data_IF_430139618039
#
_entry.id   IF_430139618039
#
_cell.length_a   1.000
_cell.length_b   1.000
_cell.length_c   1.000
_cell.angle_alpha   90.00
_cell.angle_beta   90.00
_cell.angle_gamma   90.00
#
_symmetry.space_group_name_H-M   'P 1'
#
loop_
_entity.id
_entity.type
_entity.pdbx_description
1 polymer ?
#
# COMPACT_ATOMS: atom_id res chain seq x y z
N UNK A 1 -4.19 5.76 11.60
CA UNK A 1 -2.89 5.81 11.48
C UNK A 1 -2.23 6.81 12.81
N UNK A 2 -1.12 6.49 13.52
CA UNK A 2 -0.66 6.67 15.12
C UNK A 2 0.88 7.03 15.01
N UNK A 3 1.37 8.24 15.27
CA UNK A 3 2.86 8.59 15.52
C UNK A 3 3.18 8.34 17.28
N UNK A 4 4.65 7.67 17.38
CA UNK A 4 4.61 7.64 18.74
C UNK A 4 6.56 7.22 18.47
N UNK A 5 7.01 8.48 19.45
CA UNK A 5 8.25 7.76 19.53
C UNK A 5 8.88 7.28 20.68
N UNK A 6 9.75 6.05 20.36
CA UNK A 6 9.69 5.21 20.90
C UNK A 6 11.17 5.47 21.80
N UNK A 7 11.64 4.76 22.63
CA UNK A 7 13.17 4.80 23.02
C UNK A 7 14.27 4.52 22.22
N UNK A 8 15.29 5.14 22.74
CA UNK A 8 16.39 5.45 21.50
C UNK A 8 15.95 5.96 20.46
N UNK A 9 15.40 6.93 20.20
CA UNK A 9 15.01 8.21 19.68
C UNK A 9 14.60 7.46 17.92
N UNK A 10 13.93 6.39 18.28
CA UNK A 10 13.07 5.61 16.91
C UNK A 10 12.10 5.95 16.60
N UNK A 11 11.37 6.84 15.44
CA UNK A 11 10.20 6.74 14.94
C UNK A 11 9.60 5.81 14.97
N UNK A 12 8.08 5.75 15.29
CA UNK A 12 7.07 4.64 15.07
C UNK A 12 6.16 5.11 14.55
N UNK A 13 5.49 4.40 13.35
CA UNK A 13 4.22 4.82 12.40
C UNK A 13 3.27 3.67 12.50
N UNK A 14 2.20 3.70 13.40
CA UNK A 14 0.90 2.34 13.04
C UNK A 14 0.28 3.01 12.13
N UNK A 15 0.71 2.36 11.34
CA UNK A 15 -0.19 2.88 9.55
C UNK A 15 -1.09 1.47 9.51
N UNK A 16 -1.83 1.49 10.69
CA UNK A 16 -3.02 0.61 10.40
C UNK A 16 -4.81 0.56 9.22
N UNK A 17 -4.48 1.57 8.83
CA UNK A 17 -5.86 2.27 7.75
C UNK A 17 -5.49 2.87 6.38
N UNK A 18 -5.69 2.26 5.28
CA UNK A 18 -5.54 3.43 4.19
C UNK A 18 -7.10 4.38 3.80
N UNK A 19 -7.46 4.95 4.67
CA UNK A 19 -8.92 5.59 4.01
C UNK A 19 -8.65 7.14 3.42
N UNK A 20 -8.11 7.83 3.93
CA UNK A 20 -8.68 9.37 3.91
C UNK A 20 -6.95 10.04 3.66
N UNK A 21 -6.51 10.37 2.29
CA UNK A 21 -5.34 10.55 1.72
C UNK A 21 -5.06 12.15 2.42
N UNK A 22 -6.26 13.42 2.37
CA UNK A 22 -6.09 14.39 3.11
C UNK A 22 -5.76 14.60 4.58
N UNK A 23 -6.32 13.90 5.47
CA UNK A 23 -5.94 13.48 6.49
C UNK A 23 -4.84 12.69 6.67
N UNK A 24 -4.67 12.11 6.12
CA UNK A 24 -2.94 11.21 5.91
C UNK A 24 -2.07 12.35 5.70
N UNK A 25 -2.01 13.23 4.35
CA UNK A 25 -1.09 14.02 4.03
C UNK A 25 -0.92 15.06 5.41
N UNK A 26 -1.58 15.42 5.89
CA UNK A 26 -1.83 16.48 7.38
C UNK A 26 -0.66 16.05 8.11
N UNK A 27 -0.72 14.59 8.49
CA UNK A 27 -0.19 13.45 9.33
C UNK A 27 1.02 13.40 9.16
N UNK A 28 1.36 12.97 8.09
CA UNK A 28 2.39 12.73 7.44
C UNK A 28 3.51 13.91 7.48
N UNK A 29 2.74 14.82 7.11
CA UNK A 29 3.64 16.58 6.94
C UNK A 29 4.14 16.79 8.45
N UNK A 30 2.87 16.70 9.52
CA UNK A 30 3.58 16.92 10.99
C UNK A 30 4.49 15.70 11.62
N UNK A 31 4.18 14.57 11.32
CA UNK A 31 5.11 13.48 11.47
C UNK A 31 6.88 13.82 11.17
N UNK A 32 6.68 13.62 9.92
CA UNK A 32 8.24 13.92 9.18
C UNK A 32 8.69 15.05 9.46
N UNK A 33 8.10 16.27 10.16
CA UNK A 33 8.39 17.82 10.83
C UNK A 33 9.29 17.52 12.40
N UNK A 34 8.32 16.84 12.97
CA UNK A 34 9.30 16.40 14.10
C UNK A 34 9.92 14.80 14.31
N UNK A 35 10.42 13.82 12.99
CA UNK A 35 11.37 13.33 13.04
C UNK A 35 12.53 13.82 12.53
N UNK A 36 12.54 15.28 11.61
CA UNK A 36 13.27 15.83 11.70
C UNK A 36 13.93 16.70 12.60
N UNK A 37 13.23 17.04 13.19
CA UNK A 37 13.75 18.17 14.43
C UNK A 37 14.35 17.31 15.82
N UNK A 38 13.54 16.35 15.78
CA UNK A 38 14.21 15.11 16.94
C UNK A 38 15.17 14.11 15.87
N UNK A 39 15.96 14.41 15.18
CA UNK A 39 16.92 13.56 14.82
C UNK A 39 17.27 12.04 15.13
N UNK A 40 16.18 11.64 14.81
CA UNK A 40 15.52 10.41 14.98
C UNK A 40 16.36 9.29 14.55
N UNK A 41 17.23 7.79 14.93
CA UNK A 41 18.05 7.19 14.88
C UNK A 41 17.48 6.12 13.27
N UNK A 42 16.36 6.17 13.08
CA UNK A 42 15.46 4.94 12.68
C UNK A 42 14.09 5.40 12.32
N UNK A 43 13.28 4.71 11.17
CA UNK A 43 12.09 4.89 11.33
C UNK A 43 11.34 3.09 11.12
N UNK A 44 10.41 3.00 11.70
CA UNK A 44 8.88 2.00 11.62
C UNK A 44 8.33 2.11 11.45
N UNK A 45 7.62 1.14 10.48
CA UNK A 45 6.53 1.46 9.97
C UNK A 45 5.52 0.47 10.09
N UNK A 46 4.62 0.35 10.16
CA UNK A 46 3.77 -1.02 11.05
C UNK A 46 2.65 -1.20 10.34
N UNK A 47 2.84 -2.21 9.33
CA UNK A 47 1.65 -2.85 8.37
C UNK A 47 0.88 -4.16 8.37
N UNK A 48 1.93 -4.50 10.04
CA UNK A 48 0.90 -5.62 10.41
C UNK A 48 -0.38 -6.25 9.98
N UNK A 49 -1.17 -4.96 10.85
CA UNK A 49 -2.63 -5.25 10.77
C UNK A 49 -3.03 -4.18 9.47
N UNK A 50 -2.95 -3.84 8.84
CA UNK A 50 -3.79 -2.77 7.66
C UNK A 50 -3.40 -3.94 6.30
N UNK A 51 -5.15 -4.10 6.43
CA UNK A 51 -5.97 -4.60 5.04
C UNK A 51 -6.12 -3.86 3.71
N UNK A 52 -5.31 -2.41 3.88
CA UNK A 52 -5.72 -1.93 2.50
C UNK A 52 -7.01 -0.58 2.82
N UNK A 53 -6.96 -0.13 1.65
CA UNK A 53 -8.10 0.75 0.99
C UNK A 53 -6.99 1.82 -0.01
N UNK A 54 -7.49 2.85 0.18
CA UNK A 54 -6.56 3.58 -1.10
C UNK A 54 -5.26 3.73 -0.96
N UNK A 55 -4.99 3.14 -2.35
CA UNK A 55 -3.31 3.22 -2.25
C UNK A 55 -2.54 4.28 -2.25
N UNK A 56 -3.57 5.35 -2.88
CA UNK A 56 -2.63 6.73 -2.96
C UNK A 56 -1.87 7.22 -1.49
N UNK A 57 -2.41 6.44 -0.27
CA UNK A 57 -1.49 7.11 0.94
C UNK A 57 -0.41 6.30 1.02
N UNK A 58 0.06 5.34 0.30
CA UNK A 58 1.35 4.33 -0.03
C UNK A 58 2.46 5.23 -0.31
N UNK A 59 1.37 5.76 -1.62
CA UNK A 59 2.69 6.64 -2.47
C UNK A 59 2.91 7.92 -1.92
N UNK A 60 2.06 8.61 -1.17
CA UNK A 60 2.47 9.35 -0.22
C UNK A 60 3.40 9.48 0.97
N UNK A 61 3.13 8.26 1.65
CA UNK A 61 4.35 7.53 2.26
C UNK A 61 5.98 7.16 2.06
N UNK A 62 5.88 6.75 0.92
CA UNK A 62 6.79 6.55 0.43
C UNK A 62 7.48 7.97 -0.41
N UNK A 63 6.68 8.86 -0.49
CA UNK A 63 7.76 10.54 -1.36
C UNK A 63 8.35 10.51 0.13
N UNK A 64 8.04 10.77 1.33
CA UNK A 64 8.84 11.08 2.23
C UNK A 64 9.96 10.08 2.93
N UNK A 65 10.24 8.56 2.51
CA UNK A 65 11.48 7.72 2.75
C UNK A 65 12.06 7.84 1.37
N UNK A 66 11.92 7.94 0.36
CA UNK A 66 12.70 7.23 -0.90
C UNK A 66 12.85 8.71 -2.04
N UNK A 67 13.52 8.73 -3.12
CA UNK A 67 14.14 9.27 -4.40
C UNK A 67 13.69 7.87 -5.34
N UNK A 68 13.90 7.05 -5.04
CA UNK A 68 14.44 5.86 -5.74
C UNK A 68 12.96 5.68 -6.93
N UNK A 69 12.87 5.79 -8.22
CA UNK A 69 11.59 5.40 -9.19
C UNK A 69 11.23 3.39 -8.54
N UNK A 70 9.85 3.57 -8.43
CA UNK A 70 9.00 2.50 -8.04
C UNK A 70 7.52 2.82 -8.95
N UNK A 71 7.06 1.28 -8.42
CA UNK A 71 5.70 1.30 -8.60
C UNK A 71 5.15 0.23 -7.51
N UNK A 72 3.64 0.02 -7.98
CA UNK A 72 2.79 -1.26 -6.88
C UNK A 72 2.47 -2.45 -7.40
N UNK A 73 2.37 -2.27 -8.78
CA UNK A 73 2.37 -3.31 -9.71
C UNK A 73 1.99 -2.80 -11.02
N UNK A 74 3.21 -4.11 -12.16
CA UNK A 74 4.35 -3.75 -13.33
C UNK A 74 2.47 -3.33 -14.15
N UNK A 75 1.68 -4.71 -14.01
CA UNK A 75 0.45 -4.66 -15.04
C UNK A 75 -1.00 -4.54 -14.08
N UNK A 76 -1.88 -3.79 -14.68
CA UNK A 76 -3.19 -4.01 -14.09
C UNK A 76 -4.29 -4.51 -15.20
N UNK A 77 -5.12 -5.38 -15.07
CA UNK A 77 -5.85 -6.42 -16.44
C UNK A 77 -7.31 -6.05 -15.62
N UNK A 78 -7.77 -4.90 -16.36
CA UNK A 78 -9.54 -4.94 -15.75
C UNK A 78 -10.46 -5.42 -16.17
N UNK A 79 -11.28 -6.74 -16.02
CA UNK A 79 -11.86 -7.17 -17.38
C UNK A 79 -13.38 -6.23 -17.10
N UNK A 80 -13.94 -5.97 -17.97
CA UNK A 80 -14.79 -4.81 -18.73
C UNK A 80 -15.92 -5.60 -18.90
N UNK A 81 -17.29 -5.00 -18.33
CA UNK A 81 -18.48 -5.39 -18.53
C UNK A 81 -19.78 -4.56 -18.35
N UNK A 82 -20.98 -4.34 -19.12
CA UNK A 82 -21.81 -3.79 -18.65
C UNK A 82 -22.53 -3.45 -17.38
N UNK A 83 -22.42 -4.20 -16.51
CA UNK A 83 -22.55 -4.09 -14.61
C UNK A 83 -21.41 -3.12 -14.27
N UNK A 84 -20.02 -3.43 -14.69
CA UNK A 84 -18.80 -2.87 -14.14
C UNK A 84 -19.08 -1.05 -14.57
N UNK A 85 -19.34 -1.20 -15.91
CA UNK A 85 -19.56 0.18 -16.42
C UNK A 85 -20.41 1.24 -16.04
N UNK A 86 -21.70 0.73 -15.54
CA UNK A 86 -22.78 0.99 -15.14
C UNK A 86 -22.59 1.51 -13.70
N UNK A 87 -21.69 0.79 -12.64
CA UNK A 87 -21.15 0.78 -11.62
C UNK A 87 -20.31 1.90 -11.27
N UNK A 88 -19.32 2.09 -12.22
CA UNK A 88 -18.44 3.17 -12.64
C UNK A 88 -19.22 4.55 -12.52
N UNK A 89 -20.54 4.79 -13.64
CA UNK A 89 -21.45 5.43 -13.52
C UNK A 89 -21.51 6.27 -12.44
N UNK A 90 -21.57 5.44 -11.13
CA UNK A 90 -22.53 5.90 -10.01
C UNK A 90 -21.36 6.84 -9.27
N UNK A 91 -20.33 6.79 -9.51
CA UNK A 91 -19.09 7.76 -9.01
C UNK A 91 -19.23 9.04 -10.00
N UNK A 92 -19.91 9.84 -10.93
CA UNK A 92 -20.18 10.67 -11.38
C UNK A 92 -21.60 11.17 -10.61
N UNK A 93 -21.60 12.31 -10.52
CA UNK A 93 -22.90 13.03 -9.57
C UNK A 93 -23.76 12.79 -10.88
N UNK A 94 -24.89 12.45 -10.70
CA UNK A 94 -26.32 12.67 -11.28
C UNK A 94 -26.58 13.84 -12.15
N UNK A 95 -26.32 15.05 -11.68
CA UNK A 95 -26.24 16.38 -12.63
C UNK A 95 -25.38 16.48 -13.58
N UNK A 96 -24.51 15.43 -13.95
CA UNK A 96 -23.55 15.46 -15.20
C UNK A 96 -23.20 14.00 -15.49
N UNK A 97 -24.08 13.40 -15.34
CA UNK A 97 -24.14 11.74 -15.54
C UNK A 97 -24.90 11.74 -16.94
N UNK A 98 -25.12 12.51 -17.55
CA UNK A 98 -26.29 12.65 -19.08
C UNK A 98 -24.74 12.84 -19.96
N UNK A 99 -23.82 13.47 -19.68
CA UNK A 99 -22.85 14.01 -20.58
C UNK A 99 -21.69 12.74 -20.60
N UNK A 100 -21.01 12.49 -21.95
CA UNK A 100 -19.73 11.53 -22.07
C UNK A 100 -18.70 11.87 -21.13
N UNK A 101 -19.02 12.11 -20.02
CA UNK A 101 -17.60 12.49 -19.24
C UNK A 101 -16.35 11.64 -18.66
N UNK A 102 -16.98 10.53 -19.36
CA UNK A 102 -16.17 9.14 -18.81
C UNK A 102 -15.22 8.73 -19.81
N UNK A 103 -15.24 9.22 -21.09
CA UNK A 103 -14.24 9.89 -22.28
C UNK A 103 -13.46 11.08 -22.24
N UNK A 104 -13.54 11.92 -21.20
CA UNK A 104 -12.58 12.78 -21.10
C UNK A 104 -11.29 12.32 -20.41
N UNK A 105 -11.24 11.28 -19.44
CA UNK A 105 -10.15 11.39 -19.03
C UNK A 105 -9.61 9.84 -19.85
N UNK A 106 -7.96 9.57 -19.42
CA UNK A 106 -7.51 8.41 -20.54
C UNK A 106 -7.66 7.10 -19.98
N UNK A 107 -7.77 7.38 -18.36
CA UNK A 107 -8.42 5.96 -18.08
C UNK A 107 -9.78 5.78 -18.84
N UNK A 108 -10.80 6.79 -18.75
CA UNK A 108 -12.32 6.11 -18.90
C UNK A 108 -12.42 6.01 -20.39
N UNK A 109 -11.50 6.77 -21.49
CA UNK A 109 -11.64 6.76 -22.66
C UNK A 109 -11.41 5.08 -22.75
N UNK A 110 -10.19 3.93 -22.31
CA UNK A 110 -9.66 3.13 -22.38
C UNK A 110 -10.66 2.04 -21.75
N UNK A 111 -11.16 2.56 -20.59
CA UNK A 111 -12.06 1.93 -20.11
C UNK A 111 -13.70 2.05 -20.86
N UNK A 112 -14.61 3.01 -21.76
CA UNK A 112 -15.26 2.75 -22.41
C UNK A 112 -14.93 2.31 -23.96
N UNK A 113 -14.34 2.31 -24.06
CA UNK A 113 -13.65 1.96 -25.70
C UNK A 113 -13.25 0.26 -25.84
N UNK A 114 -12.95 -0.01 -24.73
CA UNK A 114 -13.01 -1.58 -24.15
C UNK A 114 -13.88 -2.47 -24.73
N UNK A 115 -14.19 -3.53 -25.30
CA UNK A 115 -15.36 -4.18 -25.92
C UNK A 115 -16.28 -4.98 -24.48
N UNK A 116 -16.99 -5.24 -24.37
CA UNK A 116 -17.35 -5.73 -23.16
C UNK A 116 -16.69 -7.27 -23.07
N UNK A 117 -16.78 -7.95 -22.24
CA UNK A 117 -15.99 -9.25 -21.95
C UNK A 117 -14.24 -9.43 -22.72
N UNK A 118 -13.88 -8.25 -22.42
CA UNK A 118 -12.59 -8.08 -22.76
C UNK A 118 -11.67 -7.49 -21.38
N UNK A 119 -10.50 -7.27 -21.69
CA UNK A 119 -9.25 -6.92 -20.67
C UNK A 119 -9.05 -5.57 -20.79
N UNK A 120 -9.03 -4.02 -20.37
CA UNK A 120 -9.12 -3.04 -20.27
C UNK A 120 -7.19 -3.25 -19.86
N UNK A 121 -6.23 -3.07 -20.25
CA UNK A 121 -4.27 -3.58 -19.50
C UNK A 121 -3.90 -2.18 -19.29
N UNK A 122 -3.46 -1.50 -17.97
CA UNK A 122 -2.34 -0.71 -17.97
C UNK A 122 -0.58 -1.76 -17.50
N UNK A 123 0.09 -0.76 -18.06
CA UNK A 123 1.31 -1.19 -18.02
C UNK A 123 1.92 0.00 -17.23
N UNK A 124 2.55 -0.40 -15.92
CA UNK A 124 2.94 1.02 -15.60
C UNK A 124 4.73 0.58 -15.35
N UNK A 125 5.37 1.86 -15.71
CA UNK A 125 6.71 2.36 -15.17
C UNK A 125 6.81 2.65 -14.50
N UNK A 126 8.09 2.21 -13.52
CA UNK A 126 8.75 2.81 -12.08
C UNK A 126 8.70 4.51 -12.50
N UNK A 127 8.11 5.34 -11.27
CA UNK A 127 8.49 6.46 -11.61
C UNK A 127 8.78 6.89 -10.03
N UNK A 128 9.91 8.25 -9.95
CA UNK A 128 10.26 8.82 -8.84
C UNK A 128 9.28 9.26 -8.21
N UNK A 129 8.97 9.38 -7.02
CA UNK A 129 8.32 10.18 -5.74
C UNK A 129 8.81 11.77 -6.14
N UNK A 130 7.52 12.38 -6.27
CA UNK A 130 8.21 14.59 -6.21
C UNK A 130 9.26 14.54 -5.09
N UNK A 131 10.07 15.34 -5.26
CA UNK A 131 10.61 15.98 -4.04
C UNK A 131 10.22 16.07 -3.14
N UNK A 132 10.86 15.87 -2.06
CA UNK A 132 10.08 16.20 -0.47
C UNK A 132 11.22 17.01 0.40
N UNK A 133 11.35 18.23 1.07
CA UNK A 133 12.18 19.12 1.64
C UNK A 133 11.93 17.81 3.33
N UNK A 134 11.17 17.11 3.44
CA UNK A 134 10.74 16.35 4.53
C UNK A 134 11.22 15.05 4.58
N UNK A 135 11.75 14.84 3.57
CA UNK A 135 12.52 13.28 3.40
C UNK A 135 13.28 12.83 4.03
N UNK A 136 13.20 11.53 4.86
CA UNK A 136 13.62 11.17 5.92
C UNK A 136 15.16 10.19 5.52
N UNK A 137 15.95 9.99 5.32
CA UNK A 137 16.89 9.60 4.73
C UNK A 137 18.15 8.46 5.79
N UNK A 138 17.51 8.66 7.08
CA UNK A 138 17.94 7.47 7.55
C UNK A 138 17.18 6.02 7.60
N UNK A 139 18.12 4.91 8.69
CA UNK A 139 17.46 3.89 8.46
C UNK A 139 15.92 3.65 8.02
N UNK A 140 15.01 2.69 7.64
CA UNK A 140 13.72 2.35 7.93
C UNK A 140 13.72 1.31 7.44
N UNK A 141 12.41 0.42 8.34
CA UNK A 141 11.93 -0.94 8.46
C UNK A 141 10.29 -0.94 8.42
N UNK A 142 9.60 -1.91 7.63
CA UNK A 142 8.48 -1.46 8.00
C UNK A 142 7.82 -3.17 8.26
N UNK A 143 6.60 -3.30 9.59
CA UNK A 143 6.78 -4.46 10.00
C UNK A 143 5.70 -4.98 9.33
N UNK A 144 5.61 -6.28 8.58
CA UNK A 144 4.84 -7.01 7.78
C UNK A 144 3.97 -8.08 8.45
N UNK A 145 2.61 -8.82 7.90
CA UNK A 145 2.19 -9.86 8.33
C UNK A 145 1.03 -10.47 7.61
N UNK A 146 0.44 -11.20 8.43
CA UNK A 146 -0.86 -11.99 7.11
C UNK A 146 -2.25 -10.53 7.38
N UNK A 147 -2.35 -9.76 8.34
CA UNK A 147 -2.76 -8.74 8.12
C UNK A 147 -2.80 -7.59 7.26
N UNK A 148 -1.23 -7.96 6.64
CA UNK A 148 -1.39 -7.15 5.35
C UNK A 148 -1.75 -7.10 4.56
N UNK A 149 -2.99 -6.44 3.99
CA UNK A 149 -3.73 -6.76 2.79
C UNK A 149 -3.98 -6.14 2.00
N UNK A 150 -4.47 -5.88 0.95
CA UNK A 150 -5.00 -4.97 -0.43
C UNK A 150 -3.71 -4.35 -0.53
N UNK A 151 -4.01 -2.83 -0.65
CA UNK A 151 -3.07 -2.03 -1.13
C UNK A 151 -2.11 -1.73 -0.10
N UNK A 152 -2.29 -2.30 1.57
CA UNK A 152 -1.03 -2.05 1.90
C UNK A 152 -0.05 -3.50 1.72
N UNK A 153 -0.70 -4.22 1.28
CA UNK A 153 0.23 -5.50 0.48
C UNK A 153 0.92 -4.84 -0.97
N UNK A 154 -0.02 -3.61 -1.69
CA UNK A 154 0.54 -3.57 -2.56
C UNK A 154 1.84 -2.56 -2.39
N UNK A 155 1.64 -2.21 -1.40
CA UNK A 155 3.07 -1.33 -0.52
C UNK A 155 3.86 -2.08 -0.19
N UNK A 156 3.90 -2.96 0.74
CA UNK A 156 5.10 -4.01 0.84
C UNK A 156 5.88 -4.44 -0.26
N UNK A 157 4.76 -5.13 -1.42
CA UNK A 157 5.47 -5.72 -2.40
C UNK A 157 6.64 -3.93 -3.21
N UNK A 158 6.22 -2.87 -3.24
CA UNK A 158 6.62 -1.85 -4.28
C UNK A 158 7.91 -2.01 -3.20
N UNK A 159 7.72 -1.87 -1.76
CA UNK A 159 9.38 -1.75 -0.78
C UNK A 159 10.13 -3.04 -1.13
N UNK A 160 9.50 -4.01 -1.10
CA UNK A 160 10.55 -5.00 -1.48
C UNK A 160 11.55 -5.23 -2.81
N UNK A 161 10.37 -5.35 -3.70
CA UNK A 161 10.88 -5.79 -5.30
C UNK A 161 12.12 -3.97 -5.87
N UNK A 162 11.56 -2.60 -4.96
CA UNK A 162 12.68 -1.57 -5.30
C UNK A 162 13.89 -1.38 -3.69
N UNK A 163 13.58 -2.60 -3.38
CA UNK A 163 14.54 -2.19 -2.13
C UNK A 163 14.17 -1.18 -1.41
N UNK A 164 13.35 -0.70 -1.03
CA UNK A 164 13.12 0.90 -0.37
C UNK A 164 13.22 0.98 1.20
N UNK A 165 13.15 -0.15 1.39
CA UNK A 165 12.89 -0.16 2.95
C UNK A 165 13.24 -1.58 3.08
N UNK A 166 13.95 -2.08 4.76
CA UNK A 166 13.66 -3.34 4.89
C UNK A 166 12.34 -4.09 5.62
N UNK A 167 12.08 -5.01 4.94
CA UNK A 167 10.50 -5.78 5.96
C UNK A 167 10.78 -6.98 7.18
N UNK A 168 10.22 -6.66 7.91
CA UNK A 168 10.25 -7.60 8.83
C UNK A 168 9.32 -8.19 9.50
N UNK A 169 8.54 -9.36 10.11
CA UNK A 169 7.67 -10.31 10.39
C UNK A 169 7.56 -11.32 9.56
N UNK A 170 6.22 -11.78 9.01
CA UNK A 170 5.58 -12.93 8.62
C UNK A 170 5.00 -12.31 6.59
N UNK A 171 5.06 -13.27 6.00
CA UNK A 171 4.35 -13.26 4.75
C UNK A 171 3.21 -12.26 4.69
N UNK A 172 2.74 -11.29 3.67
CA UNK A 172 1.50 -10.88 4.07
C UNK A 172 0.12 -11.84 3.53
N UNK A 173 -0.66 -11.13 3.83
CA UNK A 173 -1.57 -12.62 3.83
C UNK A 173 -2.32 -11.69 1.88
N UNK A 174 -2.27 -11.06 1.65
CA UNK A 174 -2.23 -10.28 0.50
C UNK A 174 -0.99 -10.66 -0.59
N UNK A 175 -1.29 -11.57 -2.29
CA UNK A 175 -0.50 -11.99 -3.30
C UNK A 175 -0.76 -10.54 -4.15
N UNK A 176 0.52 -10.10 -4.85
CA UNK A 176 1.14 -9.15 -5.41
C UNK A 176 0.53 -9.69 -6.90
N UNK A 177 0.43 -11.15 -7.09
CA UNK A 177 -0.20 -11.82 -8.66
C UNK A 177 -1.49 -11.86 -8.08
N UNK A 178 -2.49 -11.40 -7.99
CA UNK A 178 -3.65 -11.70 -7.69
C UNK A 178 -4.62 -11.08 -8.44
N UNK A 179 -6.57 -10.93 -8.19
CA UNK A 179 -7.52 -10.34 -8.02
C UNK A 179 -7.60 -9.48 -6.90
N UNK A 180 -8.20 -8.62 -7.44
CA UNK A 180 -8.53 -7.56 -6.85
C UNK A 180 -10.01 -6.31 -7.30
N UNK A 181 -9.72 -5.44 -6.52
CA UNK A 181 -10.63 -4.11 -6.67
C UNK A 181 -12.43 -4.72 -6.45
N UNK A 182 -12.33 -4.61 -5.79
CA UNK A 182 -14.17 -5.16 -5.25
C UNK A 182 -15.00 -4.41 -6.31
N UNK A 183 -15.97 -5.24 -6.52
CA UNK A 183 -17.36 -4.38 -7.61
C UNK A 183 -18.48 -5.39 -5.97
N UNK A 184 -19.44 -4.37 -5.75
CA UNK A 184 -19.80 -5.00 -4.55
C UNK A 184 -21.60 -4.89 -5.44
N UNK A 185 -22.54 -5.89 -5.54
CA UNK A 185 -23.99 -5.90 -6.71
C UNK A 185 -25.03 -6.55 -5.75
N UNK A 186 -26.25 -6.25 -5.66
CA UNK A 186 -27.26 -7.51 -4.74
C UNK A 186 -28.02 -7.78 -6.32
N UNK A 187 -28.06 -9.21 -6.08
CA UNK A 187 -29.05 -10.11 -6.88
C UNK A 187 -30.09 -9.72 -7.25
N UNK A 188 -30.73 -9.63 -8.70
CA UNK A 188 -31.97 -8.96 -8.57
C UNK A 188 -33.30 -9.88 -7.79
N UNK A 189 -33.20 -11.08 -7.97
CA UNK A 189 -34.37 -11.81 -7.30
C UNK A 189 -33.99 -12.18 -5.80
N UNK A 190 -33.20 -12.39 -5.80
CA UNK A 190 -32.61 -12.38 -3.73
C UNK A 190 -32.15 -11.47 -2.75
N UNK A 191 -31.83 -10.48 -4.00
CA UNK A 191 -31.56 -9.61 -3.04
C UNK A 191 -30.41 -9.83 -2.45
N UNK A 192 -29.16 -10.55 -2.41
CA UNK A 192 -28.20 -11.01 -1.58
C UNK A 192 -27.46 -10.20 -2.11
N UNK A 193 -26.29 -9.49 -1.16
CA UNK A 193 -25.60 -8.80 -1.55
C UNK A 193 -24.02 -9.40 -2.03
N UNK A 194 -23.57 -9.56 -3.12
CA UNK A 194 -22.31 -10.28 -3.41
C UNK A 194 -21.45 -9.72 -4.01
N UNK A 195 -20.09 -9.85 -3.75
CA UNK A 195 -18.94 -9.18 -3.94
C UNK A 195 -18.46 -9.86 -4.76
N UNK A 196 -17.51 -9.63 -5.51
CA UNK A 196 -16.65 -9.83 -7.18
C UNK A 196 -15.38 -8.92 -6.99
N UNK A 197 -14.12 -9.83 -7.58
CA UNK A 197 -12.63 -8.92 -7.78
C UNK A 197 -12.76 -8.53 -9.24
N UNK A 198 -11.81 -7.68 -9.83
CA UNK A 198 -12.27 -6.85 -11.15
C UNK A 198 -11.34 -6.88 -12.08
N UNK A 199 -10.66 -6.49 -11.66
CA UNK A 199 -8.97 -6.79 -11.60
C UNK A 199 -8.19 -7.41 -11.38
N UNK A 200 -6.70 -8.20 -12.12
CA UNK A 200 -5.97 -9.10 -12.01
C UNK A 200 -4.89 -7.61 -11.88
N UNK A 201 -3.81 -7.92 -10.48
CA UNK A 201 -2.35 -7.45 -10.51
C UNK A 201 -1.33 -8.17 -10.57
N UNK A 202 -0.77 -7.78 -11.52
CA UNK A 202 1.14 -8.47 -11.85
C UNK A 202 1.66 -7.65 -10.41
N UNK A 203 2.77 -8.48 -10.13
CA UNK A 203 3.84 -8.13 -9.09
C UNK A 203 4.34 -6.81 -9.48
N UNK A 204 5.33 -6.24 -8.55
CA UNK A 204 5.60 -4.65 -8.86
C UNK A 204 6.88 -5.22 -9.62
N UNK A 205 8.02 -5.87 -9.29
CA UNK A 205 9.20 -6.33 -10.70
C UNK A 205 8.58 -7.13 -11.66
N UNK A 206 7.39 -7.57 -12.31
CA UNK A 206 6.51 -7.89 -12.92
C UNK A 206 6.33 -9.29 -13.71
N UNK A 207 7.28 -10.19 -12.28
CA UNK A 207 6.63 -12.34 -12.15
C UNK A 207 5.63 -12.00 -12.26
N UNK A 208 5.09 -12.73 -13.31
CA UNK A 208 3.70 -13.33 -13.38
C UNK A 208 3.21 -14.75 -12.69
N UNK A 209 4.70 -15.12 -12.29
CA UNK A 209 4.32 -17.14 -11.47
C UNK A 209 4.74 -16.89 -10.24
N UNK A 210 4.84 -15.69 -9.28
CA UNK A 210 5.58 -15.37 -8.32
C UNK A 210 3.75 -16.28 -7.37
N UNK A 211 3.85 -17.21 -7.15
CA UNK A 211 2.42 -17.53 -5.99
C UNK A 211 2.10 -17.08 -4.51
N UNK A 212 3.36 -16.48 -3.99
CA UNK A 212 3.29 -16.17 -2.66
C UNK A 212 2.83 -14.64 -2.43
N UNK A 213 2.57 -14.30 -0.82
CA UNK A 213 2.71 -13.16 -0.94
C UNK A 213 4.02 -12.38 -0.62
N UNK A 214 4.18 -11.23 0.18
CA UNK A 214 4.99 -10.12 0.10
C UNK A 214 5.80 -11.04 1.38
N UNK A 215 7.15 -11.70 1.09
CA UNK A 215 7.82 -12.12 1.95
C UNK A 215 8.83 -11.03 2.41
N UNK A 216 8.67 -11.07 3.90
CA UNK A 216 10.22 -10.22 4.61
C UNK A 216 11.54 -10.81 4.32
N UNK A 217 12.27 -9.53 4.94
CA UNK A 217 13.66 -9.62 4.67
C UNK A 217 14.18 -10.77 5.59
N UNK A 218 13.14 -10.39 6.85
CA UNK A 218 13.67 -11.09 8.40
C UNK A 218 12.40 -11.63 9.01
N UNK A 219 12.28 -12.83 8.02
CA UNK A 219 11.09 -13.68 9.58
C UNK A 219 10.95 -13.51 10.65
N UNK A 220 10.34 -13.12 11.39
CA UNK A 220 10.41 -13.08 12.87
C UNK A 220 8.76 -13.09 13.29
N UNK A 221 8.34 -14.04 13.83
CA UNK A 221 7.21 -14.30 14.84
C UNK A 221 7.16 -14.00 15.74
N UNK A 222 5.97 -13.85 16.28
CA UNK A 222 5.62 -13.39 17.88
C UNK A 222 5.70 -14.28 18.56
N UNK A 223 7.01 -14.24 19.16
CA UNK A 223 6.67 -15.24 20.58
C UNK A 223 5.46 -15.75 21.65
N UNK A 224 5.37 -16.73 21.83
CA UNK A 224 4.24 -17.13 22.65
C UNK A 224 4.91 -16.51 24.24
N UNK A 225 5.93 -16.79 24.79
CA UNK A 225 6.66 -16.21 25.74
C UNK A 225 6.87 -14.31 25.71
N UNK A 226 6.69 -14.27 24.82
CA UNK A 226 6.92 -12.69 24.66
C UNK A 226 5.34 -12.61 24.30
N UNK A 227 4.64 -12.79 23.92
CA UNK A 227 2.95 -12.41 23.87
C UNK A 227 2.54 -12.44 25.25
N UNK A 228 2.75 -13.30 26.00
CA UNK A 228 1.91 -13.65 27.76
C UNK A 228 2.75 -12.40 28.26
N UNK A 229 3.80 -11.89 27.96
CA UNK A 229 4.32 -10.98 28.86
C UNK A 229 4.61 -9.18 28.44
N UNK A 230 2.90 -9.43 27.20
CA UNK A 230 2.97 -8.40 26.05
C UNK A 230 4.00 -7.39 25.32
N UNK A 231 5.27 -8.42 25.58
CA UNK A 231 6.27 -8.18 24.37
C UNK A 231 6.16 -8.09 23.37
N UNK A 232 6.34 -7.04 22.21
CA UNK A 232 6.05 -7.48 20.76
C UNK A 232 7.92 -7.86 20.19
N UNK A 233 7.61 -9.17 19.56
CA UNK A 233 8.73 -9.48 19.22
C UNK A 233 9.10 -9.27 18.14
N UNK A 234 8.56 -8.96 16.91
CA UNK A 234 8.80 -8.00 15.82
C UNK A 234 9.37 -6.97 15.99
N UNK A 235 8.82 -6.11 17.02
CA UNK A 235 8.75 -4.41 17.31
C UNK A 235 10.15 -4.35 17.74
N UNK A 236 10.69 -5.47 18.78
CA UNK A 236 11.71 -5.08 19.63
C UNK A 236 12.94 -6.18 18.59
N UNK A 237 12.91 -6.61 18.04
CA UNK A 237 13.71 -7.06 16.58
C UNK A 237 13.77 -6.15 15.62
N UNK A 238 13.06 -5.48 15.00
CA UNK A 238 12.90 -3.92 14.37
C UNK A 238 13.95 -2.92 15.01
N UNK A 239 13.63 -2.39 16.16
CA UNK A 239 14.25 -1.87 17.13
C UNK A 239 15.79 -2.47 16.90
N UNK A 240 15.98 -3.45 17.54
CA UNK A 240 17.77 -3.94 17.63
C UNK A 240 18.45 -3.88 15.83
N UNK A 241 17.46 -4.07 14.91
CA UNK A 241 17.96 -4.02 13.61
C UNK A 241 18.39 -2.40 13.17
N UNK A 242 16.95 -1.33 13.96
CA UNK A 242 17.48 -0.08 13.62
C UNK A 242 18.71 0.25 14.20
N UNK A 243 19.20 -0.29 15.60
CA UNK A 243 20.70 0.41 16.42
C UNK A 243 22.04 0.16 16.15
N UNK A 244 21.26 -1.15 15.10
CA UNK A 244 22.63 -1.78 14.39
C UNK A 244 23.18 -0.77 13.27
N UNK A 245 22.42 -0.13 12.57
CA UNK A 245 22.57 0.97 11.38
C UNK A 245 23.29 1.32 11.73
N UNK A 246 23.85 2.09 10.56
CA UNK A 246 25.24 3.28 10.85
C UNK A 246 24.47 4.41 10.89
N UNK A 247 24.82 5.64 11.92
CA UNK A 247 23.61 6.34 11.97
C UNK A 247 24.08 7.52 10.67
N UNK A 248 23.12 7.76 10.09
CA UNK A 248 23.20 8.57 8.86
C UNK A 248 22.81 9.97 10.04
N UNK A 249 23.65 11.15 9.98
CA UNK A 249 23.51 12.39 10.38
C UNK A 249 22.62 12.89 9.18
N UNK A 250 21.66 13.33 8.82
CA UNK A 250 20.93 14.23 8.09
C UNK A 250 21.16 15.68 7.96
#
# INVERSE_FOLDING_TARGET
>A
YEYRELADSIAYINFRHMRNLKKFNKFLRNTFRRIQAHHTRGLIVDLRENGGGNSSLGNALLSYITDKPYRFSARIEWKISAPLKQYLKEFVPASIRWLPVYYFTSMGRKIWNTPEGEFAVWEAKPTAPKPNPLRYRGPVCFLIGPGTFSSAMLLANGVADYHLATLIGEETGGRPNGFGEIYVFDLPNTRLQVSVSTKRFVRANGDVNDRRGVLPDFTVRQSQADLEKGVDTVLQFARAWILKQPVKHN
#
